data_IF_789166693004
#
_entry.id   IF_789166693004
#
_cell.length_a   1.000
_cell.length_b   1.000
_cell.length_c   1.000
_cell.angle_alpha   90.00
_cell.angle_beta   90.00
_cell.angle_gamma   90.00
#
_symmetry.space_group_name_H-M   'P 1'
#
loop_
_entity.id
_entity.type
_entity.pdbx_description
1 polymer ?
#
# COMPACT_ATOMS: atom_id res chain seq x y z
N UNK A 1 3.46 3.50 26.48
CA UNK A 1 3.13 2.53 25.53
C UNK A 1 3.19 3.61 23.89
N UNK A 2 3.77 2.63 23.36
CA UNK A 2 4.24 2.92 21.98
C UNK A 2 3.43 3.91 21.69
N UNK A 3 3.50 4.58 20.42
CA UNK A 3 2.39 5.27 19.03
C UNK A 3 1.76 3.63 18.95
N UNK A 4 2.55 2.83 17.83
CA UNK A 4 2.46 1.42 17.40
C UNK A 4 1.42 0.70 18.35
N UNK A 5 1.34 0.63 19.60
CA UNK A 5 0.44 -0.40 20.60
C UNK A 5 -0.98 0.36 20.52
N UNK A 6 -0.76 1.57 20.98
CA UNK A 6 -1.89 2.31 21.34
C UNK A 6 -2.57 2.63 19.85
N UNK A 7 -2.17 2.31 18.75
CA UNK A 7 -3.10 2.42 17.44
C UNK A 7 -3.82 1.24 17.15
N UNK A 8 -2.71 0.03 17.72
CA UNK A 8 -2.97 -1.34 17.10
C UNK A 8 -4.13 -1.71 17.93
N UNK A 9 -4.07 -1.42 19.40
CA UNK A 9 -5.38 -1.48 20.18
C UNK A 9 -6.40 -1.07 19.92
N UNK A 10 -6.41 0.28 19.35
CA UNK A 10 -7.59 1.12 18.96
C UNK A 10 -8.06 0.37 17.51
N UNK A 11 -7.44 -0.27 16.84
CA UNK A 11 -7.96 -0.82 15.52
C UNK A 11 -8.05 -2.21 15.63
N UNK A 12 -7.55 -3.22 16.53
CA UNK A 12 -8.06 -4.54 16.23
C UNK A 12 -8.52 -4.89 17.91
N UNK A 13 -8.84 -3.81 18.86
CA UNK A 13 -9.53 -4.09 20.69
C UNK A 13 -8.71 -5.46 21.11
N UNK A 14 -9.14 -6.55 22.11
CA UNK A 14 -8.69 -7.57 22.26
C UNK A 14 -7.68 -8.36 21.62
N UNK A 15 -7.84 -8.66 19.95
CA UNK A 15 -7.15 -9.02 18.88
C UNK A 15 -5.80 -8.25 18.94
N UNK A 16 -5.17 -7.54 19.40
CA UNK A 16 -4.49 -6.41 19.18
C UNK A 16 -2.80 -6.86 19.61
N UNK A 17 -3.39 -7.90 20.70
CA UNK A 17 -1.85 -9.00 21.48
C UNK A 17 -1.58 -9.96 21.09
N UNK A 18 -2.71 -10.60 20.13
CA UNK A 18 -2.54 -11.88 19.13
C UNK A 18 -1.99 -11.45 17.56
N UNK A 19 -0.87 -12.80 17.12
CA UNK A 19 -0.93 -12.66 15.78
C UNK A 19 -1.71 -11.98 14.72
N UNK A 20 -1.49 -11.18 14.14
CA UNK A 20 -2.16 -10.62 13.30
C UNK A 20 -2.53 -11.44 11.38
N UNK A 21 -3.28 -12.71 11.99
CA UNK A 21 -3.56 -13.25 10.74
C UNK A 21 -4.93 -13.39 10.36
N UNK A 22 -5.49 -13.60 8.98
CA UNK A 22 -6.46 -13.29 8.77
C UNK A 22 -7.94 -14.19 9.81
N UNK A 23 -7.72 -14.93 10.08
CA UNK A 23 -8.67 -15.46 11.35
C UNK A 23 -8.40 -14.43 12.24
N UNK A 24 -7.62 -13.68 12.34
CA UNK A 24 -7.75 -12.76 13.65
C UNK A 24 -8.42 -11.61 13.29
N UNK A 25 -8.31 -11.11 12.56
CA UNK A 25 -8.24 -9.35 12.09
C UNK A 25 -9.18 -9.04 10.64
N UNK A 26 -9.89 -10.51 9.99
CA UNK A 26 -10.62 -10.01 8.91
C UNK A 26 -12.14 -10.11 9.40
N UNK A 27 -12.88 -10.88 10.46
CA UNK A 27 -13.94 -10.98 10.98
C UNK A 27 -14.77 -9.68 10.73
N UNK A 28 -15.58 -10.05 10.29
CA UNK A 28 -16.47 -8.19 9.99
C UNK A 28 -15.90 -7.12 9.21
N UNK A 29 -15.02 -7.46 8.11
CA UNK A 29 -14.02 -6.43 7.50
C UNK A 29 -13.90 -7.30 6.04
N UNK A 30 -14.56 -8.22 6.03
CA UNK A 30 -14.24 -9.22 4.58
C UNK A 30 -14.50 -8.77 3.56
N UNK A 31 -14.99 -7.31 3.35
CA UNK A 31 -15.08 -6.89 1.91
C UNK A 31 -13.95 -5.71 1.94
N UNK A 32 -13.38 -5.18 2.76
CA UNK A 32 -12.42 -4.35 2.77
C UNK A 32 -10.88 -4.99 2.57
N UNK A 33 -11.19 -5.79 2.96
CA UNK A 33 -9.60 -7.00 2.96
C UNK A 33 -9.71 -7.63 1.17
N UNK A 34 -10.66 -7.77 0.65
CA UNK A 34 -10.95 -8.04 -1.10
C UNK A 34 -11.14 -7.00 -2.25
N UNK A 35 -11.23 -5.68 -1.47
CA UNK A 35 -11.11 -5.00 -2.04
C UNK A 35 -9.98 -4.27 -2.67
N UNK A 36 -8.85 -4.77 -2.25
CA UNK A 36 -7.41 -4.76 -3.13
C UNK A 36 -7.09 -3.19 -3.20
N UNK A 37 -7.22 -2.31 -2.33
CA UNK A 37 -6.86 -1.18 -2.52
C UNK A 37 -5.30 -0.98 -1.86
N UNK A 38 -4.45 -1.79 -1.53
CA UNK A 38 -3.24 -1.91 -0.93
C UNK A 38 -3.18 -3.66 -1.13
N UNK A 39 -2.09 -3.81 -2.42
CA UNK A 39 -1.70 -5.28 -3.03
C UNK A 39 -0.21 -5.37 -2.55
N UNK A 40 -0.05 -6.86 -1.61
CA UNK A 40 1.51 -6.72 -1.49
C UNK A 40 2.06 -7.38 -2.86
N UNK A 41 3.16 -6.98 -3.26
CA UNK A 41 3.63 -8.05 -4.75
C UNK A 41 4.22 -8.97 -3.93
N UNK A 42 4.54 -10.37 -4.01
CA UNK A 42 4.77 -11.48 -4.07
C UNK A 42 6.56 -11.38 -3.52
N UNK A 43 7.29 -11.03 -4.86
CA UNK A 43 8.52 -10.52 -5.14
C UNK A 43 9.22 -9.64 -4.42
N UNK A 44 10.48 -9.39 -3.82
CA UNK A 44 11.30 -8.23 -4.06
C UNK A 44 11.55 -7.46 -5.20
N UNK A 45 12.14 -6.61 -5.11
CA UNK A 45 12.69 -5.89 -6.57
C UNK A 45 14.20 -6.05 -6.57
N UNK A 46 14.84 -5.67 -7.75
CA UNK A 46 16.41 -5.92 -7.52
C UNK A 46 16.99 -5.47 -6.57
N UNK A 47 16.52 -4.38 -5.40
CA UNK A 47 17.60 -4.12 -4.61
C UNK A 47 17.03 -4.65 -3.02
N UNK A 48 16.13 -5.50 -2.86
CA UNK A 48 15.18 -6.20 -2.14
C UNK A 48 14.25 -5.87 -1.26
N UNK A 49 13.42 -4.92 -2.00
CA UNK A 49 12.22 -4.11 -1.41
C UNK A 49 11.15 -4.89 -1.34
N UNK A 50 10.78 -4.82 -0.38
CA UNK A 50 8.78 -5.40 -1.18
C UNK A 50 8.28 -3.96 -1.78
N UNK A 51 6.86 -4.72 -2.51
CA UNK A 51 6.65 -3.13 -3.27
C UNK A 51 4.93 -3.84 -2.69
N UNK A 52 4.88 -2.64 -1.95
CA UNK A 52 3.10 -2.58 -2.42
C UNK A 52 2.55 -1.62 -3.45
N UNK A 53 1.21 -2.24 -4.07
CA UNK A 53 0.66 -1.30 -5.07
C UNK A 53 -0.82 -0.87 -4.22
N UNK A 54 -0.65 0.89 -5.19
CA UNK A 54 -2.01 0.80 -4.72
C UNK A 54 -2.70 1.18 -6.05
N UNK A 55 -4.23 1.35 -5.90
CA UNK A 55 -4.80 1.69 -6.66
C UNK A 55 -6.40 2.19 -6.10
N UNK A 56 -6.27 3.66 -6.39
CA UNK A 56 -7.75 4.25 -5.79
C UNK A 56 -8.72 3.71 -6.61
N UNK A 57 -8.56 3.28 -8.19
CA UNK A 57 -9.71 3.45 -8.24
C UNK A 57 -10.84 2.25 -7.93
N UNK A 58 -10.35 1.14 -7.58
CA UNK A 58 -10.72 -0.35 -6.88
C UNK A 58 -11.92 0.19 -6.23
N UNK A 59 -12.19 1.16 -5.63
CA UNK A 59 -13.53 1.86 -4.43
C UNK A 59 -14.20 2.47 -5.28
N UNK A 60 -13.99 2.30 -6.59
CA UNK A 60 -15.35 3.01 -7.61
C UNK A 60 -16.49 2.52 -7.17
N UNK A 61 -17.95 2.69 -6.63
CA UNK A 61 -19.11 1.77 -6.28
C UNK A 61 -19.10 1.42 -5.11
N UNK A 62 -17.89 1.08 -4.66
CA UNK A 62 -17.62 0.79 -3.10
C UNK A 62 -18.32 1.61 -2.35
N UNK A 63 -19.17 0.91 -1.26
CA UNK A 63 -19.26 1.14 0.07
C UNK A 63 -18.05 0.51 1.44
N UNK A 64 -17.42 1.50 1.59
CA UNK A 64 -16.78 0.96 2.93
C UNK A 64 -16.53 1.95 4.06
N UNK A 65 -15.84 1.35 5.37
CA UNK A 65 -15.83 1.54 6.20
C UNK A 65 -13.79 2.30 6.69
N UNK A 66 -13.88 3.58 6.65
CA UNK A 66 -12.28 4.04 6.48
C UNK A 66 -11.43 3.19 8.02
N UNK A 67 -11.90 2.83 8.94
CA UNK A 67 -11.40 1.61 9.94
C UNK A 67 -10.72 0.27 9.59
N UNK A 68 -11.92 -0.32 8.78
CA UNK A 68 -11.69 -1.26 8.43
C UNK A 68 -11.09 -1.63 7.31
N UNK A 69 -11.30 -0.44 6.30
CA UNK A 69 -9.71 -0.39 5.43
C UNK A 69 -8.49 -0.26 6.36
N UNK A 70 -8.46 0.74 6.64
CA UNK A 70 -7.01 0.65 7.83
C UNK A 70 -6.73 -0.19 8.08
N UNK A 71 -7.34 -1.31 8.72
CA UNK A 71 -6.89 -2.48 9.60
C UNK A 71 -6.65 -3.58 8.15
N UNK A 72 -7.24 -3.81 6.66
CA UNK A 72 -6.78 -4.33 5.65
C UNK A 72 -5.66 -3.95 5.66
N UNK A 73 -5.54 -2.30 5.25
CA UNK A 73 -3.73 -2.15 4.65
C UNK A 73 -2.60 -2.05 6.32
N UNK A 74 -2.89 -2.45 7.40
CA UNK A 74 -1.93 -2.72 8.51
C UNK A 74 -2.00 -3.74 8.24
N UNK A 75 -2.70 -4.75 7.82
CA UNK A 75 -2.63 -6.47 7.94
C UNK A 75 -1.43 -6.34 6.68
N UNK A 76 -1.87 -5.88 5.55
CA UNK A 76 -1.33 -5.82 4.21
C UNK A 76 0.72 -5.78 4.28
N UNK A 77 0.45 -4.40 5.89
CA UNK A 77 2.08 -3.61 5.78
C UNK A 77 2.32 -4.99 7.26
N UNK A 78 1.76 -5.70 7.54
CA UNK A 78 2.47 -6.52 8.58
C UNK A 78 2.87 -7.73 7.58
N UNK A 79 2.21 -8.11 6.82
CA UNK A 79 2.49 -9.17 5.88
C UNK A 79 3.70 -8.96 5.23
N UNK A 80 4.16 -7.55 4.45
CA UNK A 80 5.06 -7.35 4.08
C UNK A 80 6.36 -7.50 5.00
N UNK A 81 5.89 -6.90 6.27
CA UNK A 81 7.52 -7.53 7.13
C UNK A 81 7.63 -8.76 7.83
N UNK A 82 6.96 -9.43 7.26
CA UNK A 82 7.38 -11.07 7.04
C UNK A 82 8.90 -11.44 6.61
N UNK A 83 9.17 -11.01 5.75
CA UNK A 83 10.25 -10.85 5.12
C UNK A 83 11.11 -9.85 5.11
N UNK A 84 12.22 -10.77 5.86
CA UNK A 84 13.67 -9.81 6.46
C UNK A 84 14.14 -8.90 5.69
N UNK A 85 14.36 -9.15 4.13
CA UNK A 85 14.67 -8.54 3.35
C UNK A 85 14.06 -6.71 3.47
N UNK A 86 12.43 -7.18 3.36
CA UNK A 86 12.18 -5.76 3.51
C UNK A 86 11.92 -5.47 5.18
N UNK A 87 12.08 -5.97 6.54
CA UNK A 87 12.71 -5.18 7.32
C UNK A 87 13.60 -4.35 7.35
N UNK A 88 15.17 -4.82 6.53
CA UNK A 88 16.09 -4.28 6.45
C UNK A 88 16.34 -3.54 4.87
N UNK A 89 15.56 -3.07 3.78
CA UNK A 89 15.28 -2.66 2.63
C UNK A 89 14.12 -1.85 2.15
N UNK A 90 13.21 -2.24 3.12
CA UNK A 90 12.17 -1.33 3.69
C UNK A 90 11.49 -1.69 2.72
N UNK A 91 9.95 -1.03 2.39
CA UNK A 91 8.81 -1.08 1.32
C UNK A 91 9.15 0.22 0.11
N UNK A 92 8.53 -0.04 -1.30
CA UNK A 92 8.66 0.93 -2.21
C UNK A 92 6.89 1.30 -2.53
N UNK A 93 6.02 1.88 -2.22
CA UNK A 93 4.73 1.86 -2.74
C UNK A 93 4.80 2.29 -4.17
N UNK A 94 4.04 1.31 -4.98
CA UNK A 94 3.62 1.70 -6.13
C UNK A 94 1.71 2.17 -6.21
N UNK A 95 2.13 3.33 -6.21
CA UNK A 95 0.90 3.99 -6.68
C UNK A 95 0.05 4.32 -8.07
N UNK A 96 -0.83 3.31 -8.59
CA UNK A 96 -1.00 3.85 -9.87
C UNK A 96 -2.54 4.72 -10.12
N UNK A 97 -2.11 5.96 -10.68
CA UNK A 97 -3.16 6.55 -10.81
C UNK A 97 -3.89 7.07 -12.07
N UNK A 98 -4.25 6.15 -13.22
CA UNK A 98 -4.47 6.46 -14.46
C UNK A 98 -5.62 6.43 -14.99
N UNK A 99 -6.91 5.38 -14.00
CA UNK A 99 -8.21 5.30 -13.88
C UNK A 99 -8.88 6.17 -11.87
N UNK A 100 -7.64 7.25 -11.60
CA UNK A 100 -8.07 7.61 -10.75
C UNK A 100 -8.63 8.75 -10.93
N UNK A 101 -9.79 9.01 -9.85
CA UNK A 101 -10.72 10.57 -10.06
C UNK A 101 -10.74 10.86 -8.66
N UNK A 102 -10.81 12.48 -8.33
CA UNK A 102 -11.17 13.46 -7.36
C UNK A 102 -11.89 12.39 -6.25
N UNK A 103 -12.74 12.24 -6.61
CA UNK A 103 -13.85 11.34 -5.72
C UNK A 103 -13.44 9.84 -5.15
N UNK A 104 -12.68 9.67 -5.64
CA UNK A 104 -11.53 8.36 -5.10
C UNK A 104 -10.61 8.62 -3.93
N UNK A 105 -10.28 10.19 -3.46
CA UNK A 105 -9.46 10.31 -2.91
C UNK A 105 -10.14 11.04 -1.88
N UNK A 106 -10.41 9.66 -0.72
CA UNK A 106 -11.40 9.88 0.30
C UNK A 106 -9.80 10.70 1.49
N UNK A 107 -10.31 11.72 1.95
CA UNK A 107 -9.23 12.77 3.10
C UNK A 107 -9.18 12.15 4.08
N UNK A 108 -10.29 11.30 4.91
CA UNK A 108 -10.26 11.18 5.96
C UNK A 108 -9.32 9.51 5.93
N UNK A 109 -9.73 8.55 5.10
CA UNK A 109 -8.74 7.06 4.91
C UNK A 109 -7.47 7.63 4.53
N UNK A 110 -6.83 8.82 3.50
CA UNK A 110 -5.86 8.96 3.21
C UNK A 110 -4.80 9.35 4.32
N UNK A 111 -5.45 10.14 5.51
CA UNK A 111 -5.17 10.53 6.26
C UNK A 111 -4.52 9.20 7.33
N UNK A 112 -5.62 8.27 7.64
CA UNK A 112 -5.74 7.17 8.75
C UNK A 112 -4.07 6.50 8.19
N UNK A 113 -4.22 6.38 6.92
CA UNK A 113 -2.96 5.32 6.04
C UNK A 113 -1.94 6.59 6.17
N UNK A 114 -1.49 7.83 5.71
CA UNK A 114 -0.72 8.30 5.95
C UNK A 114 0.24 8.21 7.86
N UNK A 115 -1.08 8.66 8.28
CA UNK A 115 -0.73 7.93 9.49
C UNK A 115 0.14 6.78 10.39
N UNK A 116 -0.48 6.04 9.82
CA UNK A 116 0.00 4.43 9.98
C UNK A 116 1.76 4.27 9.83
N UNK A 117 2.23 5.33 8.06
CA UNK A 117 3.09 5.22 8.10
C UNK A 117 4.17 5.97 8.58
N UNK A 118 3.58 7.31 8.57
CA UNK A 118 4.37 8.01 9.54
C UNK A 118 5.18 7.98 11.20
N UNK A 119 5.51 6.77 11.34
CA UNK A 119 6.01 6.46 12.62
C UNK A 119 5.49 5.58 13.42
N UNK A 120 4.20 5.43 13.41
CA UNK A 120 3.41 4.47 14.27
C UNK A 120 3.66 2.83 13.61
N UNK A 121 3.57 2.41 12.39
CA UNK A 121 4.54 1.34 12.02
C UNK A 121 5.50 1.10 12.16
N UNK A 122 6.13 -0.02 12.42
CA UNK A 122 7.71 -0.31 12.16
C UNK A 122 7.97 -0.12 11.06
N UNK A 123 7.95 0.20 10.15
CA UNK A 123 8.04 0.00 8.37
C UNK A 123 8.62 1.03 8.05
N UNK A 124 9.90 0.55 6.94
CA UNK A 124 10.59 1.73 6.50
C UNK A 124 10.36 1.52 4.77
N UNK A 125 9.38 2.92 4.73
CA UNK A 125 9.42 3.86 3.55
C UNK A 125 10.69 4.01 2.78
N UNK A 126 10.93 2.91 2.19
CA UNK A 126 11.92 3.13 1.23
C UNK A 126 12.19 4.32 -0.44
N UNK A 127 10.68 4.48 -0.93
CA UNK A 127 10.09 4.90 -1.80
C UNK A 127 8.22 5.24 -2.12
N UNK A 128 8.18 6.21 -2.59
CA UNK A 128 7.25 6.22 -2.88
C UNK A 128 6.63 6.87 -4.97
N UNK A 129 6.46 5.65 -5.83
CA UNK A 129 6.29 5.91 -7.17
C UNK A 129 4.84 6.19 -7.33
N UNK A 130 4.65 7.46 -8.05
CA UNK A 130 3.10 7.70 -8.65
C UNK A 130 3.37 7.49 -10.00
N UNK A 131 2.63 7.01 -10.71
CA UNK A 131 2.20 6.47 -11.99
C UNK A 131 0.78 7.06 -12.66
N UNK A 132 1.48 7.70 -13.89
CA UNK A 132 0.27 8.73 -14.33
C UNK A 132 -0.76 9.38 -13.81
N UNK A 133 -0.02 10.30 -12.88
CA UNK A 133 -0.47 11.10 -12.02
C UNK A 133 -1.09 12.30 -13.08
N UNK A 134 -2.90 12.09 -13.29
CA UNK A 134 -3.38 13.21 -13.71
C UNK A 134 -3.10 15.08 -13.45
N UNK A 135 -3.62 15.75 -13.91
CA UNK A 135 -3.37 16.81 -13.51
C UNK A 135 -4.28 17.14 -12.49
N UNK A 136 -5.11 16.26 -11.79
CA UNK A 136 -5.75 15.91 -10.43
C UNK A 136 -4.79 15.34 -9.44
N UNK A 137 -3.44 14.91 -9.75
CA UNK A 137 -2.80 14.93 -8.78
C UNK A 137 -1.69 16.06 -8.38
N UNK A 138 -1.77 16.62 -9.07
CA UNK A 138 -0.86 18.13 -8.94
C UNK A 138 -1.59 19.31 -7.89
N UNK A 139 -3.20 19.09 -7.91
CA UNK A 139 -3.89 19.67 -7.25
C UNK A 139 -4.05 18.99 -5.74
N UNK A 140 -3.66 17.61 -5.55
CA UNK A 140 -4.44 17.12 -4.23
C UNK A 140 -2.80 16.61 -3.73
N UNK A 141 -1.30 17.04 -4.35
CA UNK A 141 -0.20 16.73 -3.91
C UNK A 141 -0.19 17.70 -2.58
N UNK A 142 -0.33 18.78 -2.55
CA UNK A 142 -0.40 19.91 -1.41
C UNK A 142 -1.11 19.24 -0.20
N UNK A 143 -2.30 18.59 -0.48
CA UNK A 143 -3.09 17.86 0.40
C UNK A 143 -2.27 16.96 1.09
N UNK A 144 -1.82 15.83 0.39
CA UNK A 144 -1.17 14.52 0.66
C UNK A 144 0.35 14.58 1.25
N UNK A 145 1.09 16.05 0.40
CA UNK A 145 2.36 16.26 1.54
C UNK A 145 2.37 16.56 2.35
N UNK A 146 1.38 17.29 2.85
CA UNK A 146 1.16 18.46 4.17
C UNK A 146 0.85 16.59 5.20
N UNK A 147 -0.22 15.96 4.59
CA UNK A 147 -0.72 14.26 5.39
C UNK A 147 0.84 13.65 5.90
N UNK A 148 1.51 13.59 4.44
CA UNK A 148 2.87 12.17 4.86
C UNK A 148 4.33 13.20 5.23
N UNK A 149 4.13 14.20 5.62
CA UNK A 149 5.17 15.45 6.21
C UNK A 149 6.75 15.51 5.26
N UNK A 150 6.85 16.22 5.39
CA UNK A 150 8.33 16.24 4.53
C UNK A 150 9.82 15.28 4.51
N UNK A 151 9.79 14.38 5.79
CA UNK A 151 10.40 13.08 5.28
C UNK A 151 9.75 12.15 4.44
N UNK A 152 8.65 11.73 4.38
CA UNK A 152 7.87 10.92 3.31
C UNK A 152 7.60 11.67 2.13
N UNK A 153 7.52 12.93 2.05
CA UNK A 153 7.34 13.78 0.88
C UNK A 153 8.28 13.95 -0.06
N UNK A 154 9.46 13.96 0.79
CA UNK A 154 11.02 13.82 -0.12
C UNK A 154 11.70 12.45 -0.77
N UNK A 155 10.50 11.59 -0.68
CA UNK A 155 10.10 10.08 -1.42
C UNK A 155 9.68 9.97 -2.50
N UNK A 156 8.63 10.89 -2.77
CA UNK A 156 7.91 10.66 -3.64
C UNK A 156 8.58 11.48 -4.84
N UNK A 157 8.48 9.73 -6.06
CA UNK A 157 8.61 10.64 -7.96
C UNK A 157 7.40 10.33 -8.07
N UNK A 158 7.44 11.07 -9.15
CA UNK A 158 6.50 11.18 -9.96
C UNK A 158 6.66 10.69 -11.73
N UNK A 159 5.71 9.88 -11.87
CA UNK A 159 5.80 9.48 -13.49
C UNK A 159 4.59 9.81 -14.00
N UNK A 160 4.88 10.44 -15.47
CA UNK A 160 3.96 10.73 -16.77
C UNK A 160 4.72 10.11 -18.10
N UNK A 161 4.18 10.18 -19.31
CA UNK A 161 4.23 9.70 -19.95
C UNK A 161 4.23 8.24 -20.65
N UNK A 162 4.73 7.58 -21.64
CA UNK A 162 4.81 6.21 -21.96
C UNK A 162 5.09 5.12 -21.24
N UNK A 163 4.74 4.25 -21.26
CA UNK A 163 5.06 3.13 -20.15
C UNK A 163 6.29 2.71 -20.29
N UNK A 164 7.08 2.78 -21.29
CA UNK A 164 8.53 2.56 -21.85
C UNK A 164 9.81 3.30 -20.55
N UNK A 165 8.98 4.43 -21.17
CA UNK A 165 10.04 5.53 -20.23
C UNK A 165 10.27 5.88 -18.97
N UNK A 166 8.68 5.42 -18.32
CA UNK A 166 8.64 5.12 -17.00
C UNK A 166 9.54 3.70 -16.58
N UNK A 167 9.76 2.94 -17.64
CA UNK A 167 10.10 1.44 -17.16
C UNK A 167 11.55 1.72 -16.93
N UNK A 168 12.23 2.32 -17.90
CA UNK A 168 13.53 2.70 -17.69
C UNK A 168 14.29 3.92 -16.40
N UNK A 169 13.43 4.34 -16.11
CA UNK A 169 13.44 5.36 -15.01
C UNK A 169 13.26 4.67 -13.70
N UNK A 170 12.28 3.57 -13.94
CA UNK A 170 12.27 2.62 -12.72
C UNK A 170 13.97 1.46 -12.15
N UNK A 171 14.29 0.97 -13.43
CA UNK A 171 15.19 0.31 -13.66
C UNK A 171 16.74 0.72 -12.86
N UNK A 172 16.63 2.08 -12.79
CA UNK A 172 17.53 3.37 -11.68
C UNK A 172 17.08 2.57 -10.89
N UNK A 173 16.05 2.30 -10.07
CA UNK A 173 15.86 2.11 -8.67
C UNK A 173 15.58 0.26 -8.51
N UNK A 174 16.05 -0.23 -9.32
CA UNK A 174 15.89 -1.47 -9.42
C UNK A 174 14.78 -2.19 -9.40
N UNK A 175 13.92 -1.26 -9.87
CA UNK A 175 12.42 -1.92 -10.25
C UNK A 175 12.32 -2.25 -11.48
N UNK A 176 12.44 -3.39 -12.07
CA UNK A 176 12.16 -4.18 -13.37
C UNK A 176 11.34 -4.38 -14.25
N UNK A 177 11.08 -4.28 -15.49
CA UNK A 177 9.40 -4.52 -15.59
C UNK A 177 8.93 -5.91 -15.54
N UNK A 178 9.53 -6.79 -15.52
CA UNK A 178 9.07 -8.06 -14.99
C UNK A 178 8.51 -8.51 -13.73
N UNK A 179 8.89 -7.39 -12.83
CA UNK A 179 8.10 -7.44 -11.63
C UNK A 179 7.13 -6.57 -11.59
N UNK A 180 7.07 -5.68 -12.56
CA UNK A 180 5.83 -4.93 -12.12
C UNK A 180 4.33 -5.11 -12.63
N UNK A 181 3.19 -5.09 -11.60
CA UNK A 181 1.65 -5.30 -12.40
C UNK A 181 1.54 -4.96 -13.76
N UNK A 182 0.54 -5.62 -14.15
CA UNK A 182 0.41 -5.60 -15.69
C UNK A 182 -0.16 -4.51 -15.92
N UNK A 183 -1.42 -3.49 -15.00
CA UNK A 183 -1.64 -2.58 -14.93
C UNK A 183 -0.46 -1.03 -15.36
N UNK A 184 1.06 -1.25 -14.94
CA UNK A 184 1.86 -0.76 -15.43
C UNK A 184 2.77 -1.54 -16.88
N UNK A 185 2.19 -2.64 -17.47
CA UNK A 185 2.54 -2.85 -18.47
C UNK A 185 3.75 -4.00 -17.84
N UNK A 186 3.72 -4.59 -17.33
CA UNK A 186 4.68 -5.50 -16.26
C UNK A 186 3.79 -6.74 -16.82
N UNK A 187 4.24 -7.77 -15.85
CA UNK A 187 4.42 -9.38 -16.19
C UNK A 187 3.12 -9.90 -14.44
N UNK A 188 3.88 -9.10 -13.56
CA UNK A 188 2.70 -9.71 -12.31
C UNK A 188 1.40 -9.40 -12.01
N UNK A 189 0.47 -10.92 -12.41
CA UNK A 189 -0.81 -10.45 -11.99
C UNK A 189 -1.08 -10.45 -10.42
N UNK A 190 -1.64 -9.31 -9.87
CA UNK A 190 -2.55 -9.06 -9.27
C UNK A 190 -3.87 -9.53 -8.64
N UNK A 191 -3.92 -10.56 -7.63
CA UNK A 191 -4.98 -11.29 -7.59
C UNK A 191 -5.46 -11.21 -5.73
N UNK A 192 -6.47 -10.22 -5.38
CA UNK A 192 -6.26 -9.85 -4.06
C UNK A 192 -7.00 -11.09 -3.08
N UNK A 193 -8.00 -11.54 -3.68
CA UNK A 193 -8.89 -12.83 -2.94
C UNK A 193 -7.88 -14.15 -3.34
N UNK A 194 -6.92 -14.31 -4.29
CA UNK A 194 -6.24 -15.37 -4.39
C UNK A 194 -5.42 -15.20 -3.57
N UNK A 195 -4.58 -14.61 -3.20
CA UNK A 195 -3.73 -13.90 -2.13
C UNK A 195 -4.35 -13.88 -0.58
N UNK A 196 -5.41 -13.71 -0.27
CA UNK A 196 -6.01 -13.42 1.05
C UNK A 196 -6.04 -15.41 1.23
N UNK A 197 -6.82 -15.90 -0.16
CA UNK A 197 -6.84 -17.83 0.38
C UNK A 197 -5.61 -18.48 0.92
N UNK A 198 -4.28 -18.25 -0.09
CA UNK A 198 -3.31 -18.09 0.22
C UNK A 198 -2.71 -17.73 1.86
N UNK A 199 -3.02 -16.96 2.15
CA UNK A 199 -2.85 -17.09 3.48
C UNK A 199 -3.57 -17.10 4.80
N UNK A 200 -4.88 -17.32 4.20
CA UNK A 200 -5.73 -18.09 5.03
C UNK A 200 -5.08 -19.81 5.19
N UNK A 201 -4.99 -20.41 3.78
CA UNK A 201 -4.47 -21.80 3.97
C UNK A 201 -3.07 -21.96 4.60
N UNK A 202 -2.04 -20.71 4.93
CA UNK A 202 -1.27 -21.01 5.58
C UNK A 202 -1.73 -20.43 6.73
N UNK A 203 -2.37 -20.44 7.44
CA UNK A 203 -2.61 -19.68 9.14
C UNK A 203 -2.16 -18.76 8.95
N UNK A 204 -1.85 -17.44 8.07
CA UNK A 204 -1.27 -16.03 8.34
C UNK A 204 -2.35 -15.22 7.94
#
# INVERSE_FOLDING_TARGET
>A
MSNYWRRRIELFGDAAFSPLTLANCRAGDEKEYSIGFLRLMSDTDGTGRCNIFIDPSVVEGQEYDDESMVRAAWYVLHAALETESSQQKGIAFLVYLKDTLVRHFDRSLTRLLANSIRGVLPVRVSAIHIFHAPYLFEILFDVVSVLLGERLTKRIKMYSGEDEDIHDRLEDFGILPSRLPVELSGRVELNQDAWLKEREDSGK
#
